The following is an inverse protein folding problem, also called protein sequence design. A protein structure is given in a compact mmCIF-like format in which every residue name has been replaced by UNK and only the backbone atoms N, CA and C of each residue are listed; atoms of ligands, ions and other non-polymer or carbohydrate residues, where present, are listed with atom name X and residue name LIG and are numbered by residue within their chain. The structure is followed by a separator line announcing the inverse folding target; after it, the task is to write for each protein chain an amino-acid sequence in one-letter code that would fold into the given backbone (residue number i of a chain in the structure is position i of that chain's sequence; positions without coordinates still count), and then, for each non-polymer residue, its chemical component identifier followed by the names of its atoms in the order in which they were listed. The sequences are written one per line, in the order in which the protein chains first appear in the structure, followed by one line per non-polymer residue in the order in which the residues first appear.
data_IF_746737111041
#
_entry.id   IF_746737111041
#
_cell.length_a   1.000
_cell.length_b   1.000
_cell.length_c   1.000
_cell.angle_alpha   90.00
_cell.angle_beta   90.00
_cell.angle_gamma   90.00
#
_symmetry.space_group_name_H-M   'P 1'
#
loop_
_entity.id
_entity.type
_entity.pdbx_description
1 polymer ?
#
# COMPACT_ATOMS: atom_id res chain seq x y z
N UNK A 1 -23.91 -31.10 -17.60
CA UNK A 1 -23.32 -29.81 -17.64
C UNK A 1 -23.04 -29.00 -16.15
N UNK A 2 -21.86 -28.92 -15.93
CA UNK A 2 -21.82 -28.38 -14.16
C UNK A 2 -22.77 -26.73 -14.47
N UNK A 3 -22.88 -26.60 -13.50
CA UNK A 3 -23.96 -25.31 -13.63
C UNK A 3 -22.34 -24.30 -13.37
N UNK A 4 -22.91 -23.45 -15.04
CA UNK A 4 -21.29 -22.22 -14.79
C UNK A 4 -21.70 -21.40 -13.89
N UNK A 5 -19.98 -21.43 -13.11
CA UNK A 5 -19.93 -20.98 -11.28
C UNK A 5 -20.13 -19.73 -12.03
N UNK A 6 -21.39 -18.36 -11.53
CA UNK A 6 -21.53 -17.24 -11.45
C UNK A 6 -20.04 -16.23 -11.73
N UNK A 7 -20.22 -15.30 -12.20
CA UNK A 7 -18.54 -14.55 -12.15
C UNK A 7 -18.49 -13.75 -11.31
N UNK A 8 -17.24 -14.22 -10.29
CA UNK A 8 -16.89 -13.57 -9.13
C UNK A 8 -16.96 -12.18 -9.30
N UNK A 9 -17.40 -10.86 -8.13
CA UNK A 9 -16.85 -10.08 -8.43
C UNK A 9 -15.99 -9.32 -7.26
N UNK A 10 -14.54 -8.78 -7.68
CA UNK A 10 -13.58 -8.60 -6.47
C UNK A 10 -13.85 -6.38 -6.13
N UNK A 11 -14.28 -6.50 -5.32
CA UNK A 11 -14.03 -5.11 -5.24
C UNK A 11 -12.97 -3.78 -4.60
N UNK A 12 -12.44 -3.32 -5.12
CA UNK A 12 -11.06 -2.54 -5.18
C UNK A 12 -11.71 -1.19 -4.37
N UNK A 13 -11.08 -1.07 -3.28
CA UNK A 13 -11.57 0.40 -2.24
C UNK A 13 -9.88 0.73 -2.81
N UNK A 14 -9.92 2.61 -3.01
CA UNK A 14 -9.08 3.15 -3.22
C UNK A 14 -8.42 3.59 -4.69
N UNK A 15 -9.36 2.67 -5.05
CA UNK A 15 -8.92 2.39 -7.01
C UNK A 15 -8.59 3.73 -8.43
N UNK A 16 -8.17 4.63 -7.40
CA UNK A 16 -7.09 5.89 -8.21
C UNK A 16 -6.49 5.92 -7.31
N UNK A 17 -5.96 5.03 -6.35
CA UNK A 17 -4.70 5.68 -5.60
C UNK A 17 -3.53 4.67 -6.02
N UNK A 18 -2.69 4.86 -5.54
CA UNK A 18 -1.02 4.14 -5.77
C UNK A 18 -1.62 2.60 -5.65
N UNK A 19 -1.63 1.95 -4.69
CA UNK A 19 -2.32 0.38 -4.27
C UNK A 19 -3.48 0.18 -5.03
N UNK A 20 -4.07 0.91 -5.17
CA UNK A 20 -5.98 0.29 -6.03
C UNK A 20 -5.80 0.26 -7.32
N UNK A 21 -4.91 1.36 -7.84
CA UNK A 21 -4.88 0.64 -9.35
C UNK A 21 -3.95 0.02 -9.79
N UNK A 22 -3.02 -0.43 -9.41
CA UNK A 22 -2.61 -1.88 -9.94
C UNK A 22 -3.01 -3.02 -9.54
N UNK A 23 -4.16 -2.91 -8.14
CA UNK A 23 -4.54 -4.18 -8.02
C UNK A 23 -5.32 -4.21 -9.29
N UNK A 24 -6.97 -2.81 -9.73
CA UNK A 24 -7.50 -3.29 -10.88
C UNK A 24 -6.55 -3.41 -12.39
N UNK A 25 -5.64 -3.19 -12.24
CA UNK A 25 -4.76 -3.68 -13.35
C UNK A 25 -4.19 -4.98 -13.37
N UNK A 26 -3.71 -5.56 -12.13
CA UNK A 26 -3.53 -7.28 -12.25
C UNK A 26 -5.10 -8.01 -12.28
N UNK A 27 -5.28 -7.66 -11.30
CA UNK A 27 -7.21 -8.63 -11.25
C UNK A 27 -7.65 -8.80 -12.40
N UNK A 28 -7.72 -7.92 -13.28
CA UNK A 28 -7.58 -8.01 -14.97
C UNK A 28 -7.02 -9.15 -16.03
N UNK A 29 -5.83 -9.10 -15.75
CA UNK A 29 -4.87 -9.85 -15.97
C UNK A 29 -4.38 -11.43 -15.36
N UNK A 30 -4.40 -11.49 -14.69
CA UNK A 30 -4.21 -12.51 -13.46
C UNK A 30 -4.34 -13.55 -14.04
N UNK A 31 -4.11 -14.67 -14.61
CA UNK A 31 -4.41 -15.87 -15.08
C UNK A 31 -5.29 -16.75 -14.25
N UNK A 32 -6.13 -17.47 -13.88
CA UNK A 32 -7.22 -17.89 -12.98
C UNK A 32 -8.20 -16.44 -12.49
N UNK A 33 -8.29 -15.99 -12.90
CA UNK A 33 -8.84 -14.10 -12.47
C UNK A 33 -10.18 -14.17 -14.15
N UNK A 34 -9.70 -14.87 -15.22
CA UNK A 34 -10.27 -14.01 -16.52
C UNK A 34 -11.86 -13.93 -16.52
N UNK A 35 -12.47 -14.84 -15.84
CA UNK A 35 -14.11 -14.34 -15.55
C UNK A 35 -14.44 -13.58 -14.46
N UNK A 36 -13.65 -12.94 -13.25
CA UNK A 36 -13.80 -12.15 -12.17
C UNK A 36 -14.34 -10.62 -12.92
N UNK A 37 -15.04 -10.17 -12.22
CA UNK A 37 -15.54 -8.96 -12.74
C UNK A 37 -15.39 -8.22 -11.62
N UNK A 38 -14.39 -7.04 -12.21
CA UNK A 38 -13.61 -5.67 -10.90
C UNK A 38 -14.27 -4.53 -11.13
N UNK A 39 -14.85 -4.00 -9.66
CA UNK A 39 -15.64 -2.99 -9.38
C UNK A 39 -14.59 -2.06 -8.41
N UNK A 40 -14.35 -1.09 -9.42
CA UNK A 40 -13.43 -0.21 -8.89
C UNK A 40 -14.45 1.04 -8.06
N UNK A 41 -13.58 1.37 -6.77
CA UNK A 41 -14.33 2.69 -5.97
C UNK A 41 -13.74 3.30 -5.88
N UNK A 42 -14.47 4.56 -6.21
CA UNK A 42 -13.90 5.66 -5.92
C UNK A 42 -15.31 6.87 -5.05
N UNK A 43 -14.57 7.98 -5.08
CA UNK A 43 -15.16 8.83 -4.13
C UNK A 43 -16.36 9.91 -5.37
N UNK A 44 -15.72 9.53 -6.69
CA UNK A 44 -15.92 10.61 -7.69
C UNK A 44 -15.64 9.86 -8.80
N UNK A 45 -16.99 9.17 -9.71
CA UNK A 45 -16.52 8.22 -10.64
C UNK A 45 -16.61 8.88 -12.28
N UNK A 46 -16.78 10.37 -11.71
CA UNK A 46 -16.50 11.64 -12.85
C UNK A 46 -15.30 12.29 -12.74
N UNK A 47 -14.42 11.69 -11.93
CA UNK A 47 -13.16 12.49 -11.88
C UNK A 47 -12.15 12.07 -13.14
N UNK A 48 -11.32 13.23 -13.12
CA UNK A 48 -9.89 12.56 -13.97
C UNK A 48 -9.45 11.37 -13.82
N UNK A 49 -9.24 11.42 -12.47
CA UNK A 49 -8.24 9.11 -12.40
C UNK A 49 -9.23 8.57 -12.26
N UNK A 50 -10.83 8.80 -11.96
CA UNK A 50 -11.54 7.58 -12.28
C UNK A 50 -12.06 7.18 -14.07
N UNK A 51 -12.27 8.06 -15.08
CA UNK A 51 -11.72 8.17 -16.56
C UNK A 51 -11.11 7.74 -17.09
N UNK A 52 -9.44 8.11 -16.43
CA UNK A 52 -8.47 7.20 -16.77
C UNK A 52 -8.12 6.19 -16.17
N UNK A 53 -8.82 5.70 -15.29
CA UNK A 53 -8.15 4.13 -14.64
C UNK A 53 -9.27 3.28 -15.70
N UNK A 54 -10.76 3.78 -16.09
CA UNK A 54 -11.39 2.73 -17.09
C UNK A 54 -10.59 3.13 -18.56
N UNK A 55 -10.19 4.13 -18.75
CA UNK A 55 -9.75 4.34 -20.06
C UNK A 55 -8.36 3.01 -20.46
N UNK A 56 -7.36 3.30 -19.22
CA UNK A 56 -6.29 2.18 -19.51
C UNK A 56 -6.32 0.73 -18.91
N UNK A 57 -7.54 0.63 -18.74
CA UNK A 57 -7.88 -0.88 -18.13
C UNK A 57 -8.87 -1.88 -18.08
N UNK A 58 -9.97 -0.92 -19.05
CA UNK A 58 -11.10 -1.35 -19.60
C UNK A 58 -11.40 -2.69 -20.52
N UNK A 59 -11.33 -3.86 -19.90
CA UNK A 59 -11.33 -5.09 -21.03
C UNK A 59 -12.36 -4.99 -22.36
N UNK A 60 -12.17 -5.77 -23.17
CA UNK A 60 -12.83 -6.28 -24.51
C UNK A 60 -14.18 -6.78 -24.11
N UNK A 61 -14.27 -7.56 -22.66
CA UNK A 61 -15.57 -8.42 -22.36
C UNK A 61 -16.61 -7.18 -21.12
N UNK A 62 -15.94 -6.23 -21.06
CA UNK A 62 -16.20 -4.83 -20.25
C UNK A 62 -15.97 -5.55 -18.65
N UNK A 63 -15.46 -6.21 -18.22
CA UNK A 63 -14.93 -6.77 -16.44
C UNK A 63 -14.83 -5.79 -15.43
N UNK A 64 -14.53 -4.35 -16.14
CA UNK A 64 -14.07 -2.96 -15.08
C UNK A 64 -15.53 -2.40 -15.41
N UNK A 65 -16.08 -2.30 -13.49
CA UNK A 65 -16.49 -1.11 -13.84
C UNK A 65 -16.52 -0.06 -12.34
N UNK A 66 -17.33 0.70 -12.58
CA UNK A 66 -16.93 1.99 -11.42
C UNK A 66 -17.73 2.38 -10.62
N UNK A 67 -17.88 2.11 -9.04
CA UNK A 67 -19.12 2.63 -8.15
C UNK A 67 -18.17 3.93 -7.34
N UNK A 68 -19.36 4.08 -6.64
CA UNK A 68 -19.35 5.32 -6.23
C UNK A 68 -19.19 4.45 -4.27
N UNK A 69 -18.20 5.52 -3.59
CA UNK A 69 -17.80 5.01 -2.25
C UNK A 69 -16.84 5.91 -1.70
N UNK A 70 -17.81 5.81 -0.33
CA UNK A 70 -16.30 6.58 0.58
C UNK A 70 -16.27 6.09 1.93
N UNK A 71 -15.08 5.69 2.21
CA UNK A 71 -15.01 5.15 3.57
C UNK A 71 -15.70 5.63 4.66
N UNK A 72 -16.07 6.85 4.97
CA UNK A 72 -16.63 7.70 5.83
C UNK A 72 -18.15 7.72 5.44
N UNK A 73 -18.80 6.65 4.27
CA UNK A 73 -20.66 6.95 4.41
C UNK A 73 -20.51 5.15 4.07
N UNK A 74 -21.17 4.75 5.41
CA UNK A 74 -21.40 3.05 5.34
C UNK A 74 -21.93 3.00 4.69
N UNK A 75 -23.39 3.18 3.85
CA UNK A 75 -24.26 3.11 3.27
C UNK A 75 -23.55 2.90 1.47
N UNK A 76 -22.75 3.96 1.15
CA UNK A 76 -22.27 4.19 0.34
C UNK A 76 -21.35 2.65 -0.09
N UNK A 77 -20.63 2.35 1.25
CA UNK A 77 -19.58 1.20 1.22
C UNK A 77 -20.91 -0.07 1.09
N UNK A 78 -21.31 -0.01 1.92
CA UNK A 78 -22.70 -1.35 1.68
C UNK A 78 -23.21 -1.56 0.20
N UNK A 79 -23.47 -0.28 -0.28
CA UNK A 79 -23.92 -0.42 -1.62
C UNK A 79 -22.91 -0.67 -3.06
N UNK A 80 -21.78 -0.58 -2.29
CA UNK A 80 -20.59 -1.10 -3.58
C UNK A 80 -20.06 -2.65 -3.09
N UNK A 81 -20.39 -2.86 -2.23
CA UNK A 81 -19.82 -4.28 -1.81
C UNK A 81 -21.14 -5.59 -1.85
N UNK A 82 -21.99 -4.34 -2.33
CA UNK A 82 -23.44 -5.65 -2.88
C UNK A 82 -22.88 -6.56 -3.39
N UNK A 83 -23.25 -7.84 -3.00
CA UNK A 83 -23.22 -9.13 -4.07
C UNK A 83 -21.74 -9.31 -4.39
N UNK A 84 -20.35 -8.96 -3.91
CA UNK A 84 -19.22 -8.96 -4.32
C UNK A 84 -18.74 -10.35 -3.29
N UNK A 85 -17.85 -10.85 -4.03
CA UNK A 85 -17.30 -11.82 -3.57
C UNK A 85 -16.07 -11.48 -2.46
N UNK A 86 -15.42 -11.12 -3.23
CA UNK A 86 -14.07 -10.18 -2.17
C UNK A 86 -13.88 -8.45 -2.27
N UNK A 87 -13.16 -8.34 -1.43
CA UNK A 87 -12.71 -6.71 -1.49
C UNK A 87 -11.18 -7.00 -1.45
N UNK A 88 -10.42 -5.89 -1.64
CA UNK A 88 -9.57 -5.58 -1.25
C UNK A 88 -9.41 -3.70 -0.79
N UNK A 89 -9.01 -3.60 0.35
CA UNK A 89 -8.84 -2.96 1.01
C UNK A 89 -7.73 -2.25 1.42
N UNK A 90 -7.67 -0.90 1.21
CA UNK A 90 -6.71 0.16 2.08
C UNK A 90 -6.92 1.49 2.73
N UNK A 91 -6.42 2.06 3.86
CA UNK A 91 -6.96 2.61 4.07
C UNK A 91 -5.98 3.86 4.00
N UNK A 92 -6.24 4.93 4.60
CA UNK A 92 -5.14 6.58 4.42
C UNK A 92 -5.21 7.09 5.31
N UNK A 93 -3.63 7.75 5.91
CA UNK A 93 -3.46 8.79 6.79
C UNK A 93 -4.17 9.97 5.92
N UNK A 94 -4.04 10.34 4.52
CA UNK A 94 -4.24 11.07 4.20
C UNK A 94 -5.91 11.45 3.57
N UNK A 95 -6.87 12.70 4.28
CA UNK A 95 -8.06 12.43 4.48
C UNK A 95 -8.24 14.28 3.76
N UNK A 96 -9.74 14.97 3.04
CA UNK A 96 -10.00 15.96 2.60
C UNK A 96 -10.02 17.10 3.57
N UNK A 97 -9.45 16.46 4.57
CA UNK A 97 -9.37 17.38 5.81
C UNK A 97 -7.97 17.79 6.43
N UNK A 98 -7.38 18.69 6.54
CA UNK A 98 -6.09 18.59 7.33
C UNK A 98 -6.40 17.68 8.65
N UNK A 99 -4.96 17.48 8.90
CA UNK A 99 -4.49 16.42 10.29
C UNK A 99 -3.64 17.81 10.98
N UNK A 100 -4.97 18.45 11.59
CA UNK A 100 -4.55 19.84 12.74
C UNK A 100 -3.73 18.95 14.21
N UNK A 101 -4.40 18.09 14.62
CA UNK A 101 -4.01 16.99 15.90
C UNK A 101 -3.60 15.09 15.96
N UNK A 102 -3.34 14.75 16.92
CA UNK A 102 -2.96 13.65 16.97
C UNK A 102 -4.15 13.00 17.12
N UNK A 103 -5.11 13.23 17.56
CA UNK A 103 -6.35 12.90 17.85
C UNK A 103 -6.85 12.65 16.52
N UNK A 104 -6.79 13.75 15.25
CA UNK A 104 -7.46 13.53 14.16
C UNK A 104 -6.87 12.27 13.59
N UNK A 105 -5.77 11.75 13.79
CA UNK A 105 -5.01 10.38 12.95
C UNK A 105 -6.50 9.38 13.20
N UNK A 106 -7.30 9.63 14.12
CA UNK A 106 -7.99 8.02 14.46
C UNK A 106 -9.08 8.13 13.45
N UNK A 107 -9.17 9.52 12.79
CA UNK A 107 -10.26 9.32 11.18
C UNK A 107 -9.75 7.82 10.76
N UNK A 108 -9.00 7.61 10.72
CA UNK A 108 -8.44 5.54 9.94
C UNK A 108 -8.86 4.56 10.30
N UNK A 109 -9.02 4.85 11.94
CA UNK A 109 -9.66 3.36 12.64
C UNK A 109 -11.00 3.39 12.05
N UNK A 110 -11.85 4.95 12.37
CA UNK A 110 -13.35 4.61 11.77
C UNK A 110 -13.66 4.55 10.25
N UNK A 111 -12.57 4.84 9.80
CA UNK A 111 -12.55 4.87 8.14
C UNK A 111 -12.34 3.01 8.18
N UNK A 112 -11.65 1.84 8.97
CA UNK A 112 -11.36 1.02 8.73
C UNK A 112 -12.43 -0.20 9.47
N UNK A 113 -13.79 0.48 10.74
CA UNK A 113 -14.76 0.11 11.18
C UNK A 113 -16.07 0.24 9.88
N UNK A 114 -15.50 1.25 9.38
CA UNK A 114 -17.21 1.45 8.25
C UNK A 114 -16.77 0.34 6.87
N UNK A 115 -15.67 -0.07 6.80
CA UNK A 115 -15.03 -0.63 5.76
C UNK A 115 -15.49 -1.94 6.06
N UNK A 116 -15.11 -2.66 7.65
CA UNK A 116 -15.52 -3.90 8.07
C UNK A 116 -16.48 -4.26 8.25
N UNK A 117 -17.68 -3.14 8.90
CA UNK A 117 -18.91 -3.20 9.13
C UNK A 117 -19.66 -3.61 7.75
N UNK A 118 -19.49 -2.90 6.81
CA UNK A 118 -19.96 -3.03 5.25
C UNK A 118 -19.67 -4.35 4.83
N UNK A 119 -18.42 -4.72 5.14
CA UNK A 119 -17.74 -6.59 4.51
C UNK A 119 -18.85 -7.30 5.29
N UNK A 120 -18.68 -7.10 6.13
CA UNK A 120 -19.82 -8.11 7.29
C UNK A 120 -20.96 -8.54 7.04
N UNK A 121 -21.65 -7.04 6.78
CA UNK A 121 -23.22 -7.06 6.24
C UNK A 121 -23.25 -7.63 4.85
N UNK A 122 -22.21 -7.16 3.61
CA UNK A 122 -22.54 -7.63 2.86
C UNK A 122 -22.04 -9.08 2.58
N UNK A 123 -21.64 -9.78 3.12
CA UNK A 123 -21.48 -11.27 3.97
C UNK A 123 -19.83 -11.76 3.15
N UNK A 124 -19.01 -10.81 2.75
CA UNK A 124 -17.58 -11.12 1.69
C UNK A 124 -17.17 -11.94 2.06
N UNK A 125 -16.35 -13.09 1.05
CA UNK A 125 -15.79 -14.16 1.57
C UNK A 125 -14.86 -14.13 1.36
N UNK A 126 -13.79 -12.91 0.98
CA UNK A 126 -12.22 -12.74 0.61
C UNK A 126 -12.02 -11.50 0.96
N UNK A 127 -11.62 -10.94 2.20
CA UNK A 127 -10.86 -9.61 2.57
C UNK A 127 -9.71 -9.32 2.24
N UNK A 128 -9.15 -9.04 1.52
CA UNK A 128 -7.72 -8.29 1.52
C UNK A 128 -6.81 -7.05 2.06
N UNK A 129 -6.69 -7.10 2.93
CA UNK A 129 -6.10 -5.59 3.48
C UNK A 129 -4.69 -5.36 3.21
N UNK A 130 -4.39 -4.20 2.98
CA UNK A 130 -3.33 -3.57 2.86
C UNK A 130 -2.81 -2.87 4.47
N UNK A 131 -2.09 -3.60 5.37
CA UNK A 131 -2.27 -3.37 7.13
C UNK A 131 -0.39 -3.35 6.91
N UNK A 132 0.16 -2.98 8.26
CA UNK A 132 1.66 -2.81 8.55
C UNK A 132 1.29 -3.03 10.39
N UNK A 133 2.91 -3.85 10.62
CA UNK A 133 3.28 -4.21 11.57
C UNK A 133 3.03 -3.23 12.79
N UNK A 134 2.50 -4.22 13.96
CA UNK A 134 2.87 -3.30 15.42
C UNK A 134 3.98 -2.54 15.89
N UNK A 135 3.66 -1.23 15.43
CA UNK A 135 5.36 -0.41 15.89
C UNK A 135 5.52 -0.43 17.11
N UNK A 136 4.51 -0.26 17.97
CA UNK A 136 4.41 -0.10 19.38
C UNK A 136 4.70 -1.50 20.22
N UNK A 137 4.61 -2.41 19.42
CA UNK A 137 4.89 -4.02 20.15
C UNK A 137 6.22 -3.95 19.67
N UNK A 138 6.45 -4.03 18.20
CA UNK A 138 7.88 -4.26 17.49
C UNK A 138 9.29 -3.52 18.38
N UNK A 139 8.69 -1.92 18.66
CA UNK A 139 9.60 -1.07 19.08
C UNK A 139 9.86 -1.55 20.84
N UNK A 140 8.89 -2.24 21.48
CA UNK A 140 9.25 -2.07 22.45
C UNK A 140 8.64 -0.79 23.62
N UNK A 141 7.85 -0.23 22.88
CA UNK A 141 6.92 0.78 22.87
C UNK A 141 8.21 2.19 23.27
N UNK A 142 9.23 1.83 22.70
CA UNK A 142 10.13 3.17 22.54
C UNK A 142 9.78 4.60 21.78
N UNK A 143 8.88 3.55 20.22
CA UNK A 143 7.82 4.90 19.78
C UNK A 143 6.50 4.58 19.75
N UNK A 144 6.07 5.29 20.24
CA UNK A 144 4.62 5.28 20.55
C UNK A 144 3.56 6.25 19.29
N UNK A 145 4.32 6.67 18.68
CA UNK A 145 3.47 7.99 17.86
C UNK A 145 3.20 7.76 16.21
N UNK A 146 3.89 6.23 16.07
CA UNK A 146 3.19 5.33 14.98
C UNK A 146 2.05 5.04 14.60
N UNK A 147 1.47 6.01 14.58
CA UNK A 147 -0.37 6.07 14.28
C UNK A 147 -0.64 5.30 12.97
N UNK A 148 -0.15 5.67 11.88
CA UNK A 148 -0.56 5.26 10.57
C UNK A 148 0.20 3.96 10.39
N UNK A 149 0.94 3.15 11.27
CA UNK A 149 1.09 1.93 11.12
C UNK A 149 0.38 1.11 12.58
N UNK A 150 0.37 1.64 13.66
CA UNK A 150 -0.68 1.16 14.80
C UNK A 150 -1.73 0.86 14.24
N UNK A 151 -2.56 1.92 13.37
CA UNK A 151 -3.77 2.02 13.15
C UNK A 151 -4.07 1.03 12.01
N UNK A 152 -3.50 0.72 11.37
CA UNK A 152 -3.56 -0.38 10.12
C UNK A 152 -3.50 -1.84 11.03
N UNK A 153 -2.39 -1.91 12.28
CA UNK A 153 -2.50 -3.17 12.57
C UNK A 153 -4.00 -3.32 13.30
N UNK A 154 -4.34 -1.83 14.20
CA UNK A 154 -5.70 -2.36 15.01
C UNK A 154 -6.87 -2.73 13.83
N UNK A 155 -6.98 -2.15 12.92
CA UNK A 155 -8.16 -2.44 11.40
C UNK A 155 -7.64 -3.88 11.30
N UNK A 156 -6.25 -4.98 11.16
CA UNK A 156 -6.52 -5.77 10.95
C UNK A 156 -6.68 -6.58 11.38
N UNK A 157 -6.70 -6.28 13.24
CA UNK A 157 -7.53 -7.26 14.57
C UNK A 157 -8.79 -7.09 14.37
N UNK A 158 -9.39 -6.38 14.20
CA UNK A 158 -10.91 -6.09 13.87
C UNK A 158 -11.15 -6.62 12.60
N UNK A 159 -10.63 -6.81 11.57
CA UNK A 159 -11.31 -7.38 10.63
C UNK A 159 -11.18 -9.02 10.92
N UNK A 160 -10.17 -9.31 11.20
CA UNK A 160 -9.69 -10.64 11.43
C UNK A 160 -10.58 -11.61 12.71
N UNK A 161 -10.98 -10.44 13.29
CA UNK A 161 -11.88 -11.19 14.26
C UNK A 161 -13.70 -11.42 14.00
N UNK A 162 -13.91 -10.39 13.47
CA UNK A 162 -15.11 -10.17 12.35
C UNK A 162 -15.94 -10.61 11.10
N UNK A 163 -14.67 -11.08 10.25
CA UNK A 163 -14.51 -11.51 9.24
C UNK A 163 -14.52 -13.10 9.16
N UNK A 164 -15.14 -13.81 7.81
CA UNK A 164 -14.84 -15.08 7.90
C UNK A 164 -13.41 -15.61 7.45
N UNK A 165 -12.86 -14.60 6.25
CA UNK A 165 -11.86 -14.98 5.81
C UNK A 165 -10.88 -13.04 5.52
N UNK A 166 -9.73 -13.18 6.11
CA UNK A 166 -8.76 -12.40 5.68
C UNK A 166 -6.97 -12.51 5.60
N UNK A 167 -7.00 -11.51 4.73
CA UNK A 167 -5.09 -11.72 3.96
C UNK A 167 -4.98 -10.59 4.31
N UNK A 168 -3.77 -10.12 4.54
CA UNK A 168 -2.84 -8.81 4.71
C UNK A 168 -1.57 -8.75 4.28
N UNK A 169 -1.32 -7.40 2.96
CA UNK A 169 -0.47 -7.27 2.82
C UNK A 169 0.53 -6.44 3.12
N UNK A 170 1.43 -6.60 3.21
CA UNK A 170 2.39 -6.11 4.56
C UNK A 170 3.75 -5.11 3.75
N UNK A 171 2.71 -3.80 2.76
CA UNK A 171 4.20 -3.06 2.20
C UNK A 171 4.92 -2.66 2.89
N UNK A 172 6.28 -2.76 2.23
CA UNK A 172 7.38 -1.62 2.53
C UNK A 172 7.37 -0.45 2.45
N UNK A 173 8.17 0.19 2.51
CA UNK A 173 8.52 1.63 2.28
C UNK A 173 8.01 2.19 0.35
N UNK A 174 7.36 3.05 0.28
CA UNK A 174 6.77 3.23 -1.94
C UNK A 174 7.75 3.61 -2.29
N UNK A 175 8.38 3.08 -3.57
CA UNK A 175 9.18 3.93 -4.82
C UNK A 175 8.63 5.07 -5.29
N UNK A 176 7.41 5.20 -5.46
CA UNK A 176 6.25 6.62 -5.64
C UNK A 176 6.63 7.80 -4.86
N UNK A 177 6.98 7.86 -3.36
CA UNK A 177 7.65 8.81 -2.34
C UNK A 177 8.24 9.12 -2.96
N UNK A 178 9.48 8.68 -3.54
CA UNK A 178 10.37 9.47 -4.32
C UNK A 178 10.14 10.52 -5.70
N UNK A 179 8.91 10.68 -5.68
CA UNK A 179 8.17 12.25 -6.14
C UNK A 179 7.68 12.95 -5.32
N UNK A 180 8.12 13.22 -4.05
CA UNK A 180 8.42 13.88 -3.06
C UNK A 180 9.17 15.17 -2.58
N UNK A 181 9.29 15.85 -2.48
CA UNK A 181 10.29 16.89 -2.47
C UNK A 181 11.27 16.03 -1.55
N UNK A 182 10.57 15.74 -0.07
CA UNK A 182 11.57 15.42 1.22
C UNK A 182 12.45 13.96 1.08
N UNK A 183 11.92 12.96 -0.18
CA UNK A 183 12.59 11.85 -0.42
C UNK A 183 13.58 12.25 -1.62
N UNK A 184 13.11 12.94 -2.50
CA UNK A 184 14.03 13.09 -3.15
C UNK A 184 14.06 14.45 -4.35
N UNK A 185 14.32 15.24 -4.83
CA UNK A 185 14.59 16.68 -5.52
C UNK A 185 16.26 16.61 -6.83
N UNK A 186 15.63 17.15 -7.16
CA UNK A 186 16.73 17.69 -8.48
C UNK A 186 16.99 19.26 -8.06
N UNK A 187 18.30 19.19 -7.59
CA UNK A 187 19.28 20.94 -7.31
C UNK A 187 20.65 20.62 -8.37
N UNK A 188 20.28 22.21 -9.06
CA UNK A 188 21.66 22.66 -10.23
C UNK A 188 21.91 20.97 -11.26
N UNK A 189 20.80 20.67 -11.55
CA UNK A 189 20.86 19.30 -12.53
C UNK A 189 21.08 18.17 -12.13
N UNK A 190 21.11 18.05 -10.55
CA UNK A 190 21.75 16.15 -10.00
C UNK A 190 20.52 15.78 -9.05
N UNK A 191 19.95 15.09 -9.25
CA UNK A 191 19.44 14.13 -8.54
C UNK A 191 19.73 14.09 -6.82
N UNK A 192 19.29 14.63 -6.15
CA UNK A 192 19.47 14.21 -4.87
C UNK A 192 18.44 13.36 -3.55
N UNK A 193 18.63 12.01 -3.44
CA UNK A 193 17.63 11.35 -2.66
C UNK A 193 18.53 11.60 -0.87
N UNK A 194 17.59 12.37 -0.50
CA UNK A 194 17.59 13.04 0.80
C UNK A 194 16.69 12.25 2.01
N UNK A 195 15.90 11.68 2.37
CA UNK A 195 15.70 10.38 3.30
C UNK A 195 16.60 10.87 4.70
N UNK A 196 15.76 10.97 5.46
CA UNK A 196 17.02 11.03 7.47
C UNK A 196 17.33 9.87 7.40
N UNK A 197 17.58 9.01 6.79
CA UNK A 197 18.47 7.78 6.76
C UNK A 197 19.67 7.55 7.13
N UNK A 198 21.06 6.71 7.74
CA UNK A 198 21.79 6.80 7.12
C UNK A 198 22.54 5.69 5.74
N UNK A 199 23.67 6.63 4.68
CA UNK A 199 23.68 5.81 3.77
C UNK A 199 23.55 4.47 3.45
N UNK A 200 24.60 3.90 4.64
CA UNK A 200 24.55 2.02 5.10
C UNK A 200 23.33 1.92 5.61
N UNK A 201 22.25 2.19 6.27
CA UNK A 201 21.37 1.34 6.34
C UNK A 201 20.73 0.66 5.45
N UNK A 202 20.13 -0.36 5.63
CA UNK A 202 19.58 -1.45 5.35
C UNK A 202 17.88 -1.15 5.02
N UNK A 203 17.01 -0.64 3.88
CA UNK A 203 15.92 -0.66 3.73
C UNK A 203 15.37 -1.44 2.60
N UNK A 204 13.95 -2.17 3.25
CA UNK A 204 13.40 -2.65 1.69
C UNK A 204 12.38 -1.12 1.03
N UNK A 205 12.03 -1.50 -0.10
CA UNK A 205 10.95 -0.59 -0.57
C UNK A 205 10.28 -1.39 -1.50
N UNK A 206 9.23 -1.20 -2.35
CA UNK A 206 8.49 -2.07 -2.78
C UNK A 206 7.96 -0.46 -4.30
N UNK A 207 7.41 -1.15 -5.87
CA UNK A 207 6.46 -0.05 -6.37
C UNK A 207 5.11 -0.65 -5.77
N UNK A 208 4.45 0.41 -5.02
CA UNK A 208 3.38 0.09 -4.60
C UNK A 208 2.41 0.30 -6.02
N UNK A 209 2.43 0.11 -6.78
CA UNK A 209 1.23 -0.01 -8.36
C UNK A 209 1.52 -1.85 -8.59
N UNK A 210 2.57 -1.92 -9.14
CA UNK A 210 2.77 -2.72 -9.60
C UNK A 210 3.01 -4.05 -8.61
N UNK A 211 3.75 -4.08 -7.28
CA UNK A 211 3.75 -5.23 -6.18
C UNK A 211 2.70 -5.70 -5.44
N UNK A 212 2.10 -4.24 -5.46
CA UNK A 212 0.75 -4.58 -4.51
C UNK A 212 -0.56 -5.12 -5.78
N UNK A 213 -0.28 -4.76 -6.50
CA UNK A 213 -1.06 -5.31 -7.71
C UNK A 213 -1.20 -6.93 -7.57
N UNK A 214 0.33 -6.93 -8.12
CA UNK A 214 0.81 -8.33 -8.46
C UNK A 214 0.29 -9.78 -6.97
N UNK A 215 0.47 -9.01 -6.07
CA UNK A 215 0.14 -9.76 -4.53
C UNK A 215 -0.84 -9.82 -4.39
N UNK A 216 -1.76 -9.38 -4.25
CA UNK A 216 -3.61 -9.23 -4.67
C UNK A 216 -3.80 -9.85 -5.21
N UNK A 217 -4.00 -9.86 -6.47
CA UNK A 217 -4.24 -10.51 -7.41
C UNK A 217 -4.06 -12.16 -7.83
N UNK A 218 -2.73 -12.32 -6.96
CA UNK A 218 -2.66 -13.63 -6.51
C UNK A 218 -2.85 -14.18 -5.81
N UNK A 219 -3.04 -13.44 -4.64
CA UNK A 219 -3.97 -13.78 -3.16
C UNK A 219 -5.24 -14.18 -3.67
N UNK A 220 -5.94 -13.22 -4.38
CA UNK A 220 -7.40 -13.78 -5.15
C UNK A 220 -7.51 -14.75 -5.85
N UNK A 221 -6.40 -15.24 -7.07
CA UNK A 221 -6.65 -16.46 -7.53
C UNK A 221 -6.07 -17.61 -7.01
N UNK A 222 -5.31 -17.62 -5.85
CA UNK A 222 -5.12 -18.68 -4.54
C UNK A 222 -6.72 -19.19 -4.45
N UNK A 223 -7.45 -17.88 -3.58
CA UNK A 223 -8.58 -18.31 -2.90
C UNK A 223 -8.02 -18.41 -1.54
N UNK A 224 -9.37 -18.26 -0.88
CA UNK A 224 -9.50 -18.44 0.71
C UNK A 224 -8.85 -19.95 1.51
N UNK A 225 -9.24 -20.71 0.84
CA UNK A 225 -8.47 -22.06 1.35
C UNK A 225 -7.29 -21.78 1.46
N UNK A 226 -6.36 -21.15 1.05
CA UNK A 226 -4.66 -21.01 0.84
C UNK A 226 -4.73 -19.88 1.71
N UNK A 227 -4.79 -18.81 1.71
CA UNK A 227 -4.82 -17.49 2.00
C UNK A 227 -5.41 -16.68 3.33
N UNK A 228 -6.33 -17.94 3.51
CA UNK A 228 -6.89 -17.20 5.02
C UNK A 228 -6.02 -17.60 6.23
N UNK A 229 -6.55 -15.82 6.69
CA UNK A 229 -5.34 -15.71 8.09
C UNK A 229 -3.82 -15.10 7.95
N UNK A 230 -3.56 -15.22 6.77
CA UNK A 230 -2.17 -15.06 6.53
C UNK A 230 -1.73 -13.64 6.21
N UNK A 231 -0.64 -12.79 6.40
CA UNK A 231 0.14 -11.83 6.06
C UNK A 231 1.21 -12.56 5.86
N UNK A 232 1.17 -11.62 4.30
CA UNK A 232 2.68 -11.17 3.31
C UNK A 232 3.29 -10.30 3.17
N UNK A 233 4.92 -10.37 3.30
CA UNK A 233 5.28 -9.00 2.95
C UNK A 233 5.27 -8.76 1.85
N UNK A 234 5.22 -7.67 1.33
CA UNK A 234 5.68 -7.35 0.08
C UNK A 234 6.37 -6.15 0.19
N UNK A 235 7.56 -6.68 -0.26
CA UNK A 235 9.46 -6.00 0.01
C UNK A 235 9.90 -6.26 -1.26
N UNK A 236 10.68 -5.69 -2.02
CA UNK A 236 12.18 -6.03 -2.53
C UNK A 236 12.83 -6.60 -1.07
N UNK A 237 13.97 -7.57 -1.88
CA UNK A 237 15.16 -7.61 -0.91
C UNK A 237 15.75 -5.87 -0.43
N UNK A 238 16.14 -5.95 0.92
CA UNK A 238 16.69 -5.12 1.46
C UNK A 238 18.18 -4.04 0.28
N UNK A 239 17.76 -3.26 0.86
CA UNK A 239 19.22 -2.27 -0.26
C UNK A 239 19.79 -1.13 1.01
N UNK A 240 21.01 -0.41 0.37
CA UNK A 240 21.37 0.28 1.16
C UNK A 240 21.04 1.72 0.81
N UNK A 241 20.66 2.70 1.46
CA UNK A 241 19.90 3.92 0.96
C UNK A 241 20.88 5.13 0.30
N UNK A 242 22.25 4.87 0.42
CA UNK A 242 23.40 5.20 -0.47
C UNK A 242 23.23 4.60 -2.02
N UNK A 243 23.01 3.40 -2.47
CA UNK A 243 22.37 2.76 -3.40
C UNK A 243 21.62 3.13 -4.40
N UNK A 244 20.95 4.04 -3.80
CA UNK A 244 19.82 4.74 -4.63
C UNK A 244 20.30 5.68 -6.02
N UNK A 245 21.45 6.21 -5.25
CA UNK A 245 22.54 7.05 -6.15
C UNK A 245 22.66 6.48 -7.48
N UNK A 246 23.50 5.37 -6.80
CA UNK A 246 24.82 4.37 -7.77
C UNK A 246 23.55 4.09 -8.90
N UNK A 247 22.35 3.25 -8.34
CA UNK A 247 21.44 2.33 -9.57
C UNK A 247 21.05 3.50 -10.14
N UNK A 248 19.87 4.65 -9.60
CA UNK A 248 19.78 5.84 -10.58
C UNK A 248 20.78 5.90 -11.54
N UNK A 249 21.83 6.92 -11.14
CA UNK A 249 22.86 7.25 -12.74
C UNK A 249 23.36 6.02 -13.25
N UNK A 250 23.38 5.02 -12.89
CA UNK A 250 23.60 3.80 -13.79
C UNK A 250 22.27 3.73 -14.82
N UNK A 251 21.13 3.24 -13.93
CA UNK A 251 20.24 3.48 -15.21
C UNK A 251 19.51 4.50 -15.76
N UNK A 252 19.99 5.72 -15.73
CA UNK A 252 19.25 6.57 -16.61
C UNK A 252 19.96 7.45 -17.14
N UNK A 253 21.50 7.15 -16.93
CA UNK A 253 22.42 8.33 -17.17
C UNK A 253 22.66 9.18 -16.50
N UNK A 254 22.03 9.66 -15.60
CA UNK A 254 21.46 11.38 -14.78
C UNK A 254 22.23 11.34 -13.59
N UNK A 255 22.88 12.47 -12.87
CA UNK A 255 23.96 12.34 -12.06
C UNK A 255 23.11 12.34 -10.47
N UNK A 256 23.06 11.55 -9.95
CA UNK A 256 22.97 11.42 -8.28
C UNK A 256 23.74 11.40 -7.21
N UNK A 257 23.11 11.89 -6.45
CA UNK A 257 23.68 11.73 -4.97
C UNK A 257 22.70 11.19 -3.95
N UNK A 258 23.30 10.97 -2.50
CA UNK A 258 22.74 10.28 -1.77
C UNK A 258 23.44 11.35 0.04
N UNK A 259 22.54 12.21 -0.19
CA UNK A 259 22.46 13.25 0.93
C UNK A 259 21.23 13.41 1.97
N UNK A 260 21.62 12.98 3.20
CA UNK A 260 19.83 12.66 4.02
C UNK A 260 19.79 14.18 4.58
N UNK A 261 18.70 14.40 4.50
CA UNK A 261 18.21 15.63 5.79
C UNK A 261 17.76 15.53 7.00
N UNK A 262 18.23 16.28 8.11
CA UNK A 262 18.28 16.13 9.06
C UNK A 262 16.46 15.41 9.67
N UNK A 263 16.02 14.80 10.64
CA UNK A 263 14.93 14.15 10.95
C UNK A 263 13.59 15.44 11.24
N UNK A 264 14.00 16.67 11.91
CA UNK A 264 13.58 17.62 11.86
C UNK A 264 12.98 18.28 10.48
N UNK A 265 13.89 18.36 9.90
CA UNK A 265 13.79 19.17 8.42
C UNK A 265 13.04 18.45 7.46
N UNK A 266 13.19 16.61 7.50
CA UNK A 266 12.31 16.00 6.62
C UNK A 266 10.66 15.87 7.19
N UNK A 267 10.65 15.57 8.17
CA UNK A 267 9.32 15.92 9.16
C UNK A 267 8.24 16.91 8.96
N UNK A 268 9.03 18.12 9.07
CA UNK A 268 8.49 19.52 8.98
C UNK A 268 8.17 19.86 7.13
N UNK A 269 8.91 19.49 6.10
CA UNK A 269 8.30 19.27 5.08
C UNK A 269 7.39 18.38 4.61
N UNK A 270 7.56 17.03 5.71
CA UNK A 270 6.61 16.13 4.92
C UNK A 270 4.94 16.11 5.79
N UNK A 271 4.79 16.82 6.66
CA UNK A 271 3.41 17.44 7.53
C UNK A 271 3.02 18.66 6.89
N UNK A 272 3.61 19.22 5.75
CA UNK A 272 3.13 20.54 5.40
C UNK A 272 1.87 20.43 4.89
N UNK A 273 1.93 19.82 4.09
CA UNK A 273 0.37 19.50 2.89
C UNK A 273 -0.39 18.31 3.59
N UNK A 274 -0.30 17.67 5.34
CA UNK A 274 -0.89 16.77 5.45
C UNK A 274 -1.45 17.97 7.05
N UNK A 275 -0.71 18.53 7.42
CA UNK A 275 -0.89 19.05 8.76
C UNK A 275 -0.22 18.77 10.16
N UNK A 276 -0.10 19.15 11.07
CA UNK A 276 1.08 19.40 12.31
C UNK A 276 0.59 18.46 13.17
N UNK A 277 -0.31 17.38 12.76
CA UNK A 277 -0.91 16.65 13.48
C UNK A 277 -0.01 15.20 13.47
N UNK A 278 0.24 15.06 12.04
CA UNK A 278 0.84 13.77 11.69
C UNK A 278 2.25 13.96 11.45
N UNK A 279 3.35 14.86 11.80
CA UNK A 279 4.75 15.81 12.02
C UNK A 279 5.61 14.53 12.87
N UNK A 280 4.84 14.25 14.30
CA UNK A 280 5.93 13.66 14.95
C UNK A 280 5.47 11.89 14.71
N UNK A 281 4.28 11.69 13.66
CA UNK A 281 4.39 10.04 13.12
C UNK A 281 5.00 9.66 12.27
N UNK A 282 5.51 10.60 11.25
CA UNK A 282 5.90 10.34 10.09
C UNK A 282 7.77 10.45 10.74
N UNK A 283 8.04 11.58 11.44
CA UNK A 283 9.69 11.80 12.37
C UNK A 283 9.96 10.50 13.25
N UNK A 284 9.14 9.92 13.84
CA UNK A 284 9.57 8.78 14.58
C UNK A 284 9.43 7.70 13.50
N UNK A 285 8.85 7.16 12.49
CA UNK A 285 8.90 6.41 11.31
C UNK A 285 10.19 6.64 10.97
N UNK A 286 11.25 7.84 10.21
CA UNK A 286 12.12 8.17 9.89
C UNK A 286 13.28 7.72 11.10
N UNK A 287 12.57 7.96 12.38
CA UNK A 287 14.13 7.57 13.32
C UNK A 287 14.15 6.42 13.22
N UNK A 288 13.03 5.35 13.67
CA UNK A 288 12.79 3.78 13.80
C UNK A 288 13.70 3.78 12.44
N UNK A 289 13.37 3.93 11.20
CA UNK A 289 13.86 3.10 10.20
C UNK A 289 15.48 3.35 9.73
N UNK A 290 16.12 4.57 10.62
CA UNK A 290 17.96 4.90 11.23
C UNK A 290 18.52 3.89 12.15
N UNK A 291 17.24 3.04 12.58
CA UNK A 291 18.30 2.55 13.82
C UNK A 291 16.98 1.00 14.04
N UNK A 292 16.35 0.24 13.12
CA UNK A 292 15.52 -0.69 12.95
C UNK A 292 16.67 -2.08 12.98
N UNK A 293 16.18 -2.94 13.52
CA UNK A 293 17.09 -4.09 13.30
C UNK A 293 17.88 -4.36 11.58
N UNK A 294 18.87 -5.05 11.11
CA UNK A 294 19.10 -5.92 9.74
C UNK A 294 19.06 -6.62 9.48
N UNK A 295 19.07 -7.71 10.47
CA UNK A 295 18.43 -8.80 10.35
C UNK A 295 16.97 -9.19 10.28
N UNK A 296 16.29 -8.50 10.55
CA UNK A 296 14.49 -8.01 10.40
C UNK A 296 14.13 -7.50 9.07
N UNK A 297 13.18 -7.89 8.61
CA UNK A 297 11.79 -7.57 7.56
C UNK A 297 10.95 -6.78 7.91
N UNK A 298 10.01 -6.20 7.44
CA UNK A 298 8.75 -5.63 7.48
C UNK A 298 8.60 -5.11 8.86
N UNK A 299 10.07 -3.67 8.44
CA UNK A 299 10.19 -2.27 9.33
C UNK A 299 10.58 -3.21 10.80
N UNK A 300 11.65 -4.43 10.80
CA UNK A 300 11.95 -5.20 12.11
C UNK A 300 10.91 -5.81 13.03
N UNK A 301 9.86 -6.10 12.08
CA UNK A 301 8.78 -6.81 12.93
C UNK A 301 8.56 -8.43 12.52
N UNK A 302 9.51 -9.10 11.61
CA UNK A 302 9.42 -10.24 11.56
C UNK A 302 11.13 -10.48 10.95
N UNK A 303 11.30 -12.08 11.60
CA UNK A 303 12.20 -12.67 10.77
C UNK A 303 11.92 -13.14 9.37
N UNK A 304 12.93 -13.31 8.43
CA UNK A 304 12.97 -13.27 6.98
C UNK A 304 12.35 -14.81 6.92
N UNK A 305 12.34 -15.63 7.76
CA UNK A 305 12.01 -17.06 7.84
C UNK A 305 10.43 -17.25 8.22
N UNK A 306 10.21 -16.37 8.80
CA UNK A 306 8.58 -15.97 9.25
C UNK A 306 7.58 -15.51 8.21
N UNK A 307 7.94 -15.08 6.66
CA UNK A 307 7.27 -14.69 6.07
C UNK A 307 7.25 -15.65 4.60
N UNK A 308 6.07 -16.22 4.53
CA UNK A 308 5.47 -17.03 3.62
C UNK A 308 5.30 -16.49 2.42
N UNK A 309 5.27 -15.39 2.36
CA UNK A 309 5.17 -14.79 0.88
C UNK A 309 5.90 -15.64 -0.74
N UNK A 310 7.47 -15.62 -0.61
CA UNK A 310 7.53 -16.69 -1.57
C UNK A 310 7.34 -18.50 -1.70
N UNK A 311 7.10 -18.87 -0.67
CA UNK A 311 6.71 -20.23 -0.23
C UNK A 311 5.48 -20.25 -0.87
N UNK A 312 4.69 -19.25 -0.76
CA UNK A 312 2.90 -19.98 -0.92
C UNK A 312 2.57 -18.79 -2.41
N UNK A 313 3.34 -17.93 -2.70
CA UNK A 313 2.87 -16.82 -3.72
C UNK A 313 3.44 -17.11 -5.15
N UNK A 314 5.24 -17.58 -4.59
CA UNK A 314 6.14 -17.34 -5.39
C UNK A 314 6.46 -15.90 -5.95
N UNK A 315 6.48 -15.16 -5.34
CA UNK A 315 6.79 -13.78 -5.77
C UNK A 315 7.25 -12.80 -4.50
N UNK A 316 7.91 -12.08 -5.13
CA UNK A 316 9.15 -11.06 -4.71
C UNK A 316 8.88 -9.85 -5.03
N UNK A 317 9.13 -8.85 -4.62
CA UNK A 317 8.62 -7.53 -4.92
C UNK A 317 9.78 -7.33 -6.12
N UNK A 318 9.42 -5.75 -6.91
CA UNK A 318 10.62 -5.27 -7.82
C UNK A 318 11.57 -4.08 -6.84
N UNK A 319 12.91 -4.77 -7.39
CA UNK A 319 14.11 -3.96 -7.03
C UNK A 319 13.83 -2.72 -7.26
N UNK A 320 14.54 -1.49 -7.22
CA UNK A 320 14.56 -0.37 -7.67
C UNK A 320 15.33 -0.02 -8.79
N UNK A 321 15.45 -0.66 -9.35
CA UNK A 321 16.26 -0.80 -10.88
C UNK A 321 15.10 -1.17 -11.86
N UNK A 322 14.27 -2.34 -11.39
CA UNK A 322 13.34 -3.14 -11.98
C UNK A 322 12.29 -1.68 -12.12
N UNK A 323 11.75 -1.08 -11.22
CA UNK A 323 10.88 0.10 -10.99
C UNK A 323 11.34 1.14 -12.04
N UNK A 324 12.71 1.27 -11.94
CA UNK A 324 13.26 2.59 -13.05
C UNK A 324 13.21 2.45 -14.26
N UNK A 325 13.57 1.25 -14.72
CA UNK A 325 13.04 0.28 -15.96
C UNK A 325 11.84 0.64 -16.54
N UNK A 326 10.90 -0.26 -15.67
CA UNK A 326 9.26 -0.02 -15.61
C UNK A 326 8.67 1.45 -15.69
N UNK A 327 9.43 2.26 -15.27
CA UNK A 327 8.67 3.46 -15.43
C UNK A 327 9.11 4.94 -16.19
N UNK A 328 10.32 4.51 -16.44
CA UNK A 328 11.10 5.43 -17.00
C UNK A 328 10.93 6.70 -15.85
N UNK A 329 11.58 6.39 -14.89
CA UNK A 329 11.46 7.47 -14.14
C UNK A 329 12.84 7.78 -14.14
N UNK A 330 12.97 9.46 -13.85
CA UNK A 330 14.23 10.02 -14.42
C UNK A 330 14.43 11.38 -12.92
N UNK A 331 13.67 10.95 -11.84
CA UNK A 331 14.15 11.73 -10.84
C UNK A 331 12.49 13.14 -10.96
N UNK A 332 12.48 14.07 -10.09
CA UNK A 332 11.57 14.93 -9.70
C UNK A 332 12.29 16.08 -10.77
#
# INVERSE_FOLDING_TARGET
MQPEEQPRTIVVLGSTGNQGRGVVECLLREPGLETCLVRAVTRDIKSPAARQLLQNYQTSDERLSLTTGDVYDPESLKNAFSGAYGVFAVTSEHISKRIDTEEDMKHELQAGLNIISAAKLCEIQHFVFSSLPNMKQVTGSRFEKLFHMDHKYIIEQWAKRDLAAVTCLLPAFFLTNLNRPQYCRRENGVVRFCPPIPGDKLVQWLDPVYDMGIFAAKVFALGVSKTKNKNYVVAAPKMRMEDFATIFTRVTGDQAIYSPTTLDEWADMASEAVGPGFREDIRQMMEWASIMPDDKICYGALDPKEDPSWDDLGLSASSFEDWLKRTGWTGP
#
